data_IF_331668942541
#
_entry.id   IF_331668942541
#
_cell.length_a   1.000
_cell.length_b   1.000
_cell.length_c   1.000
_cell.angle_alpha   90.00
_cell.angle_beta   90.00
_cell.angle_gamma   90.00
#
_symmetry.space_group_name_H-M   'P 1'
#
loop_
_entity.id
_entity.type
_entity.pdbx_description
1 polymer ?
#
# COMPACT_ATOMS: atom_id res chain seq x y z
N UNK A 1 -14.08 -20.00 -26.04
CA UNK A 1 -14.98 -19.19 -27.08
C UNK A 1 -15.01 -17.85 -26.90
N UNK A 2 -14.40 -17.83 -25.81
CA UNK A 2 -13.92 -15.89 -25.97
C UNK A 2 -14.95 -15.12 -25.51
N UNK A 3 -16.19 -15.92 -24.57
CA UNK A 3 -16.82 -14.87 -23.66
C UNK A 3 -16.64 -14.39 -22.60
N UNK A 4 -16.45 -13.52 -22.21
CA UNK A 4 -16.67 -13.12 -20.21
C UNK A 4 -17.96 -12.63 -20.01
N UNK A 5 -18.34 -12.80 -19.24
CA UNK A 5 -19.74 -12.74 -18.41
C UNK A 5 -19.33 -11.85 -16.64
N UNK A 6 -20.11 -11.09 -16.73
CA UNK A 6 -19.98 -10.21 -15.56
C UNK A 6 -21.29 -10.58 -14.93
N UNK A 7 -20.90 -10.76 -13.79
CA UNK A 7 -22.50 -10.67 -12.96
C UNK A 7 -22.27 -9.16 -12.04
N UNK A 8 -23.45 -9.03 -11.73
CA UNK A 8 -24.08 -7.92 -10.89
C UNK A 8 -25.51 -8.20 -10.17
N UNK A 9 -25.84 -7.53 -9.53
CA UNK A 9 -26.82 -7.43 -9.00
C UNK A 9 -27.48 -6.43 -7.54
N UNK A 10 -28.50 -6.09 -7.59
CA UNK A 10 -28.86 -5.00 -6.01
C UNK A 10 -30.23 -5.91 -5.19
N UNK A 11 -30.22 -5.13 -4.26
CA UNK A 11 -31.04 -5.68 -3.40
C UNK A 11 -32.22 -5.08 -3.38
N UNK A 12 -33.23 -5.97 -3.96
CA UNK A 12 -34.43 -4.60 -3.81
C UNK A 12 -35.79 -5.27 -2.72
N UNK A 13 -35.81 -4.14 -2.56
CA UNK A 13 -36.71 -3.05 -1.32
C UNK A 13 -37.77 -3.32 -1.68
N UNK A 14 -39.11 -2.75 -0.35
CA UNK A 14 -40.36 -2.03 -0.76
C UNK A 14 -40.57 -1.40 -1.54
N UNK A 15 -40.06 -0.03 -1.60
CA UNK A 15 -39.34 1.34 -1.86
C UNK A 15 -38.41 1.35 -3.44
N UNK A 16 -38.37 0.32 -3.56
CA UNK A 16 -36.68 0.21 -4.54
C UNK A 16 -37.40 0.74 -5.69
N UNK A 17 -37.13 1.46 -6.63
CA UNK A 17 -36.94 2.44 -7.61
C UNK A 17 -36.16 1.56 -8.82
N UNK A 18 -37.37 1.19 -10.01
CA UNK A 18 -36.61 -0.20 -10.58
C UNK A 18 -35.24 0.21 -11.71
N UNK A 19 -35.41 1.69 -12.07
CA UNK A 19 -34.42 2.57 -12.68
C UNK A 19 -33.19 2.66 -12.17
N UNK A 20 -33.30 3.16 -10.82
CA UNK A 20 -32.23 3.47 -9.37
C UNK A 20 -31.14 2.11 -9.19
N UNK A 21 -31.78 0.90 -9.40
CA UNK A 21 -31.80 -0.46 -9.19
C UNK A 21 -30.86 -0.86 -10.38
N UNK A 22 -31.21 -0.65 -11.40
CA UNK A 22 -30.46 -0.67 -12.44
C UNK A 22 -28.94 -0.01 -12.49
N UNK A 23 -29.13 1.75 -12.33
CA UNK A 23 -27.69 2.48 -12.35
C UNK A 23 -27.13 1.67 -11.50
N UNK A 24 -27.46 1.41 -10.28
CA UNK A 24 -26.47 0.63 -9.45
C UNK A 24 -25.96 -0.88 -9.85
N UNK A 25 -26.67 -1.79 -10.13
CA UNK A 25 -26.35 -3.26 -11.27
C UNK A 25 -25.13 -2.26 -11.96
N UNK A 26 -25.22 -1.38 -12.99
CA UNK A 26 -24.15 -1.04 -13.81
C UNK A 26 -23.30 -0.43 -13.83
N UNK A 27 -23.03 0.71 -12.25
CA UNK A 27 -22.13 0.83 -11.57
C UNK A 27 -21.17 -0.13 -10.75
N UNK A 28 -21.90 -1.34 -10.10
CA UNK A 28 -21.23 -1.73 -9.77
C UNK A 28 -20.37 -2.89 -10.98
N UNK A 29 -20.85 -3.29 -11.76
CA UNK A 29 -19.98 -3.98 -13.15
C UNK A 29 -19.16 -3.36 -13.76
N UNK A 30 -19.50 -1.91 -13.77
CA UNK A 30 -18.94 -0.93 -14.45
C UNK A 30 -17.18 -1.08 -14.35
N UNK A 31 -16.45 -1.47 -13.13
CA UNK A 31 -15.67 -1.19 -12.81
C UNK A 31 -14.72 -2.48 -13.46
N UNK A 32 -15.78 -4.06 -13.28
CA UNK A 32 -14.82 -4.89 -14.14
C UNK A 32 -14.94 -4.93 -15.18
N UNK A 33 -15.85 -4.40 -16.32
CA UNK A 33 -16.48 -4.44 -17.51
C UNK A 33 -14.91 -3.10 -18.24
N UNK A 34 -14.64 -2.27 -17.52
CA UNK A 34 -13.21 -1.69 -17.77
C UNK A 34 -12.53 -2.21 -17.78
N UNK A 35 -11.85 -3.12 -16.40
CA UNK A 35 -10.93 -3.48 -16.60
C UNK A 35 -10.78 -4.71 -17.80
N UNK A 36 -11.97 -5.17 -18.14
CA UNK A 36 -11.36 -6.60 -18.88
C UNK A 36 -11.72 -6.02 -20.91
N UNK A 37 -12.23 -4.65 -20.57
CA UNK A 37 -12.11 -3.70 -22.14
C UNK A 37 -10.51 -3.40 -22.17
N UNK A 38 -9.81 -2.97 -21.00
CA UNK A 38 -8.42 -2.36 -20.91
C UNK A 38 -7.39 -3.78 -21.61
N UNK A 39 -8.02 -4.61 -20.57
CA UNK A 39 -7.35 -6.06 -21.18
C UNK A 39 -7.44 -6.71 -22.23
N UNK A 40 -8.37 -5.97 -23.14
CA UNK A 40 -8.56 -6.35 -24.45
C UNK A 40 -8.35 -5.65 -25.72
N UNK A 41 -7.87 -4.22 -24.94
CA UNK A 41 -7.54 -2.84 -25.89
C UNK A 41 -6.00 -3.73 -25.51
N UNK A 42 -5.22 -4.38 -26.31
CA UNK A 42 -3.49 -5.11 -25.42
C UNK A 42 -3.24 -3.37 -25.81
N UNK A 43 -2.49 -3.26 -24.84
CA UNK A 43 -1.78 -1.48 -24.55
C UNK A 43 -0.89 -0.63 -25.75
N UNK A 44 -1.80 -0.99 -26.62
CA UNK A 44 -1.71 0.22 -28.19
C UNK A 44 -2.05 1.92 -27.26
N UNK A 45 -0.98 2.66 -26.93
CA UNK A 45 -0.49 4.16 -26.43
C UNK A 45 -1.27 3.88 -24.62
N UNK A 46 -0.13 3.24 -24.10
CA UNK A 46 0.37 3.93 -22.96
C UNK A 46 1.14 4.32 -23.07
N UNK A 47 1.78 5.41 -22.61
CA UNK A 47 3.07 6.69 -23.08
C UNK A 47 3.77 5.14 -21.39
N UNK A 48 4.46 4.46 -22.36
CA UNK A 48 5.06 3.66 -21.64
C UNK A 48 6.21 5.15 -20.75
N UNK A 49 5.51 4.99 -19.69
CA UNK A 49 6.19 6.42 -18.64
C UNK A 49 7.69 5.04 -18.32
N UNK A 50 8.68 5.11 -19.24
CA UNK A 50 9.99 4.69 -18.94
C UNK A 50 10.36 4.98 -17.33
N UNK A 51 10.00 4.63 -16.74
CA UNK A 51 10.02 4.28 -14.66
C UNK A 51 11.62 3.78 -14.69
N UNK A 52 12.50 4.17 -14.73
CA UNK A 52 13.93 4.13 -14.18
C UNK A 52 13.72 3.04 -13.33
N UNK A 53 13.93 1.85 -13.68
CA UNK A 53 14.38 0.74 -13.18
C UNK A 53 15.05 1.01 -11.59
N UNK A 54 15.00 1.88 -10.87
CA UNK A 54 16.67 2.32 -9.94
C UNK A 54 16.46 1.27 -8.43
N UNK A 55 15.20 0.58 -8.18
CA UNK A 55 14.79 -0.17 -7.58
C UNK A 55 14.89 -1.65 -8.19
N UNK A 56 15.75 -2.22 -9.18
CA UNK A 56 15.94 -3.66 -10.05
C UNK A 56 16.96 -4.04 -8.67
N UNK A 57 17.42 -5.39 -8.16
CA UNK A 57 17.58 -5.77 -6.84
C UNK A 57 17.65 -5.53 -5.62
N UNK A 58 16.76 -4.58 -5.73
CA UNK A 58 16.59 -4.22 -3.98
C UNK A 58 15.54 -4.55 -3.43
N UNK A 59 15.89 -5.17 -2.05
CA UNK A 59 14.85 -6.07 -1.66
C UNK A 59 14.38 -5.12 -0.38
N UNK A 60 12.98 -4.67 0.09
CA UNK A 60 12.07 -3.69 0.53
C UNK A 60 11.64 -4.26 1.64
N UNK A 61 11.49 -4.14 3.25
CA UNK A 61 10.75 -4.55 3.65
C UNK A 61 9.79 -3.16 4.02
N UNK A 62 8.72 -3.35 3.90
CA UNK A 62 7.51 -2.38 4.03
C UNK A 62 6.66 -2.72 5.54
N UNK A 63 6.84 -1.98 6.97
CA UNK A 63 6.54 -1.99 7.69
C UNK A 63 4.85 -1.49 7.52
N UNK A 64 3.85 -2.62 7.79
CA UNK A 64 2.27 -1.95 7.76
C UNK A 64 2.09 -1.50 9.15
N UNK A 65 1.62 -0.41 9.23
CA UNK A 65 1.34 0.52 10.59
C UNK A 65 -0.58 0.29 10.66
N UNK A 66 -1.36 -0.55 9.91
CA UNK A 66 -2.62 -0.75 9.95
C UNK A 66 -3.60 0.38 9.04
N UNK A 67 -2.41 0.56 7.85
CA UNK A 67 -3.20 1.91 7.11
C UNK A 67 -3.15 1.09 5.35
N UNK A 68 -4.80 1.42 4.67
CA UNK A 68 -4.82 0.71 3.59
C UNK A 68 -3.38 1.50 2.47
N UNK A 69 -3.19 2.66 2.24
CA UNK A 69 -2.20 3.06 1.62
C UNK A 69 -1.19 2.14 1.69
N UNK A 70 -0.73 1.25 2.80
CA UNK A 70 0.55 0.68 2.21
C UNK A 70 0.51 -0.33 0.94
N UNK A 71 -0.83 -0.71 0.82
CA UNK A 71 -0.66 -1.40 -0.63
C UNK A 71 -0.25 -0.56 -2.15
N UNK A 72 -0.93 0.56 -2.01
CA UNK A 72 -0.42 1.89 -2.44
C UNK A 72 0.99 2.47 -2.77
N UNK A 73 1.66 2.30 -1.54
CA UNK A 73 3.11 2.50 -1.35
C UNK A 73 3.58 1.75 -1.78
N UNK A 74 3.53 -0.10 -1.54
CA UNK A 74 4.29 -1.11 -1.97
C UNK A 74 3.83 -1.48 -3.42
N UNK A 75 2.80 -1.00 -4.26
CA UNK A 75 2.90 -0.34 -5.83
C UNK A 75 3.83 0.07 -6.29
N UNK A 76 4.07 1.66 -5.93
CA UNK A 76 5.07 1.88 -6.72
C UNK A 76 6.12 1.78 -6.13
N UNK A 77 6.73 1.32 -5.33
CA UNK A 77 7.97 0.78 -4.88
C UNK A 77 8.03 -0.74 -6.08
N UNK A 78 7.45 -1.11 -6.10
CA UNK A 78 7.73 -2.42 -7.36
C UNK A 78 7.35 -2.02 -8.49
N UNK A 79 6.70 -0.84 -9.13
CA UNK A 79 7.40 0.16 -10.50
C UNK A 79 8.55 0.20 -10.75
N UNK A 80 8.99 0.95 -9.47
CA UNK A 80 10.48 1.09 -9.61
C UNK A 80 11.57 -0.56 -9.72
N UNK A 81 11.06 -1.66 -9.94
CA UNK A 81 11.79 -2.71 -9.88
C UNK A 81 12.49 -3.41 -8.61
N UNK A 82 11.73 -2.75 -7.41
CA UNK A 82 11.93 -3.53 -6.06
C UNK A 82 11.06 -4.50 -5.64
N UNK A 83 11.81 -5.15 -4.97
CA UNK A 83 10.88 -6.61 -4.63
C UNK A 83 10.74 -6.02 -3.08
N UNK A 84 9.07 -6.00 -2.73
CA UNK A 84 8.37 -5.63 -1.89
C UNK A 84 8.04 -6.60 -1.04
N UNK A 85 8.25 -6.84 0.13
CA UNK A 85 7.67 -7.86 0.96
C UNK A 85 7.05 -6.70 2.50
N UNK A 86 5.86 -7.13 2.30
CA UNK A 86 5.03 -6.37 3.37
C UNK A 86 4.79 -6.81 4.67
N UNK A 87 5.23 -6.47 5.95
CA UNK A 87 4.76 -7.31 7.24
C UNK A 87 3.95 -5.96 8.17
N UNK A 88 3.53 -6.67 9.00
CA UNK A 88 2.77 -6.11 9.81
C UNK A 88 3.44 -5.96 11.13
N UNK A 89 3.21 -4.91 11.77
CA UNK A 89 4.09 -4.62 13.17
C UNK A 89 3.14 -5.71 14.09
N UNK A 90 3.81 -6.14 14.93
CA UNK A 90 5.53 -6.19 15.27
C UNK A 90 6.03 -6.84 14.69
N UNK A 91 7.28 -6.76 14.56
CA UNK A 91 8.42 -7.11 13.43
C UNK A 91 9.15 -8.11 13.90
N UNK A 92 8.77 -9.44 14.10
CA UNK A 92 10.00 -10.17 14.34
C UNK A 92 11.35 -10.41 14.06
N UNK A 93 12.33 -10.68 14.54
CA UNK A 93 13.80 -10.47 14.26
C UNK A 93 14.52 -11.46 13.12
N UNK A 94 13.71 -12.39 12.96
CA UNK A 94 13.58 -13.70 11.73
C UNK A 94 13.30 -13.04 10.43
N UNK A 95 12.11 -12.14 10.83
CA UNK A 95 11.96 -11.46 9.55
C UNK A 95 13.24 -10.92 8.62
N UNK A 96 14.49 -10.16 9.49
CA UNK A 96 15.28 -9.49 8.85
C UNK A 96 15.84 -10.74 8.61
N UNK A 97 16.26 -11.51 8.98
CA UNK A 97 17.64 -12.58 8.87
C UNK A 97 16.99 -13.61 7.26
N UNK A 98 15.29 -13.75 7.60
CA UNK A 98 15.26 -14.45 6.20
C UNK A 98 15.13 -13.72 5.01
N UNK A 99 14.43 -12.28 4.59
CA UNK A 99 14.11 -11.17 3.75
C UNK A 99 15.34 -10.48 3.63
N UNK A 100 16.37 -10.26 4.59
CA UNK A 100 17.83 -9.79 4.01
C UNK A 100 17.34 -8.63 3.23
N UNK A 101 16.73 -7.48 3.69
CA UNK A 101 16.45 -6.46 3.20
C UNK A 101 17.38 -5.02 3.11
N UNK A 102 17.29 -4.91 2.10
CA UNK A 102 18.28 -3.23 1.90
C UNK A 102 17.67 -2.20 2.21
N UNK A 103 16.51 -2.52 2.38
CA UNK A 103 16.09 -0.60 2.58
C UNK A 103 14.13 -1.16 3.79
N UNK A 104 14.56 -0.66 5.17
CA UNK A 104 13.34 -0.50 5.61
C UNK A 104 12.42 0.59 5.50
N UNK A 105 11.47 0.33 5.16
CA UNK A 105 9.90 1.36 4.70
C UNK A 105 8.63 1.49 6.16
N UNK A 106 8.87 2.53 6.81
CA UNK A 106 7.43 2.55 7.88
C UNK A 106 6.53 2.93 7.28
N UNK A 107 5.35 2.49 7.27
CA UNK A 107 3.79 2.43 6.17
C UNK A 107 3.45 4.27 7.05
N UNK A 108 2.60 5.04 6.71
CA UNK A 108 1.15 5.52 7.26
C UNK A 108 0.54 4.49 8.60
N UNK A 109 0.48 5.46 9.08
CA UNK A 109 -0.84 4.64 10.23
C UNK A 109 -1.83 5.60 10.90
N UNK A 110 -2.70 5.39 11.67
CA UNK A 110 -3.45 5.93 12.40
C UNK A 110 -2.40 6.37 13.76
N UNK A 111 -2.98 6.77 14.66
CA UNK A 111 -2.78 6.76 15.98
C UNK A 111 -1.17 7.74 15.97
N UNK A 112 -0.18 7.29 16.90
CA UNK A 112 1.12 7.72 17.21
C UNK A 112 2.55 6.47 16.77
N UNK A 113 3.46 6.79 16.67
CA UNK A 113 4.60 6.00 16.74
C UNK A 113 4.89 4.88 17.88
N UNK A 114 4.10 5.28 18.88
CA UNK A 114 4.28 4.18 20.24
C UNK A 114 3.08 3.02 19.97
N UNK A 115 2.15 3.54 19.60
CA UNK A 115 0.73 2.45 19.64
C UNK A 115 1.47 0.95 18.40
N UNK A 116 2.48 1.18 17.82
CA UNK A 116 3.32 0.33 16.98
C UNK A 116 4.34 -0.13 17.46
N UNK A 117 4.45 0.52 18.08
CA UNK A 117 5.87 0.06 18.77
C UNK A 117 7.10 0.42 17.35
N UNK A 118 6.99 1.35 16.59
CA UNK A 118 8.12 1.51 15.57
C UNK A 118 9.60 1.74 16.25
N UNK A 119 9.58 2.44 17.97
CA UNK A 119 10.64 2.53 18.32
C UNK A 119 11.76 1.17 18.27
N UNK A 120 11.20 -0.17 18.55
CA UNK A 120 11.58 -1.60 18.50
C UNK A 120 12.49 -1.79 17.06
N UNK A 121 11.23 -1.42 16.42
CA UNK A 121 11.68 -1.58 14.76
C UNK A 121 12.60 -1.05 13.42
N UNK A 122 13.26 0.51 14.59
CA UNK A 122 13.94 1.06 13.90
C UNK A 122 15.23 0.66 14.39
N UNK A 123 15.45 0.26 15.99
CA UNK A 123 16.42 0.35 16.46
C UNK A 123 16.54 -1.46 15.83
N UNK A 124 15.80 -2.08 15.83
CA UNK A 124 16.25 -3.48 14.48
C UNK A 124 16.86 -3.21 13.42
N UNK A 125 16.52 -2.40 12.64
CA UNK A 125 16.92 -1.90 11.35
C UNK A 125 18.44 -1.39 11.59
N UNK A 126 18.57 -0.50 12.56
CA UNK A 126 19.84 0.40 12.60
C UNK A 126 20.89 -0.33 13.67
N UNK A 127 20.80 -1.53 14.12
CA UNK A 127 21.56 -2.19 14.53
C UNK A 127 22.32 -3.56 13.44
N UNK A 128 21.21 -3.09 11.97
CA UNK A 128 21.65 -3.78 10.49
C UNK A 128 22.54 -2.84 9.93
N UNK A 129 22.48 -1.71 10.20
CA UNK A 129 23.23 -0.42 9.78
C UNK A 129 22.17 -0.24 8.36
N UNK A 130 20.70 -0.68 8.34
CA UNK A 130 19.77 -0.60 7.12
C UNK A 130 19.48 0.91 7.26
N UNK A 131 19.64 1.54 5.77
CA UNK A 131 18.81 2.18 5.64
C UNK A 131 17.11 2.56 5.87
N UNK A 132 16.48 3.53 6.58
CA UNK A 132 14.77 3.60 6.80
C UNK A 132 14.07 4.61 6.14
N UNK A 133 13.35 4.58 5.62
CA UNK A 133 12.14 5.56 5.34
C UNK A 133 11.21 5.37 6.10
N UNK A 134 10.50 6.75 6.00
CA UNK A 134 9.58 6.58 7.32
C UNK A 134 8.13 7.94 6.21
N UNK A 135 7.16 7.19 6.44
CA UNK A 135 6.04 7.94 5.43
C UNK A 135 5.13 8.49 6.59
N UNK A 136 4.44 10.13 6.53
CA UNK A 136 3.17 9.93 7.97
C UNK A 136 3.93 9.89 9.14
N UNK A 137 3.20 8.53 9.60
CA UNK A 137 3.48 7.97 11.21
C UNK A 137 5.17 7.42 11.13
N UNK A 138 5.70 6.99 9.81
CA UNK A 138 6.95 6.38 9.80
C UNK A 138 7.94 7.42 10.13
N UNK A 139 7.66 8.82 9.49
CA UNK A 139 8.63 10.21 9.04
C UNK A 139 8.33 10.18 11.09
N UNK A 140 7.47 10.43 11.43
CA UNK A 140 6.87 11.15 12.92
C UNK A 140 7.47 10.38 13.49
N UNK A 141 7.47 8.59 13.44
CA UNK A 141 8.35 7.48 14.64
C UNK A 141 10.18 7.65 14.39
N UNK A 142 10.61 8.36 12.97
CA UNK A 142 11.67 8.84 13.12
C UNK A 142 12.47 9.76 14.35
N UNK A 143 11.70 10.90 13.47
CA UNK A 143 11.45 12.39 14.37
C UNK A 143 11.88 11.59 15.77
N UNK A 144 11.00 10.93 16.76
CA UNK A 144 11.15 10.55 18.37
C UNK A 144 12.11 10.01 18.36
N UNK A 145 12.61 8.82 17.68
CA UNK A 145 13.31 7.89 17.65
C UNK A 145 15.11 8.78 17.62
N UNK A 146 14.96 9.98 17.06
CA UNK A 146 16.15 10.91 16.80
C UNK A 146 16.13 12.13 17.95
N UNK A 147 14.93 12.13 19.33
CA UNK A 147 15.19 12.90 20.30
C UNK A 147 14.21 13.95 19.50
N UNK A 148 13.52 14.25 18.59
CA UNK A 148 12.34 14.93 18.40
C UNK A 148 11.25 14.45 19.40
N UNK A 149 10.15 15.64 19.12
CA UNK A 149 8.99 16.05 20.10
C UNK A 149 7.93 16.31 19.22
N UNK A 150 7.17 15.17 19.33
CA UNK A 150 5.53 15.30 18.56
C UNK A 150 4.45 16.16 19.64
N UNK A 151 3.80 16.79 18.47
CA UNK A 151 2.90 17.45 19.49
C UNK A 151 1.17 17.47 18.58
N UNK A 152 0.25 17.68 19.06
CA UNK A 152 -1.03 17.80 18.59
C UNK A 152 -1.09 18.70 18.29
N UNK A 153 -1.49 19.16 16.69
CA UNK A 153 -1.98 20.45 15.68
C UNK A 153 -3.31 20.81 16.47
N UNK A 154 -3.26 22.18 16.99
CA UNK A 154 -5.00 22.77 17.35
C UNK A 154 -5.46 22.80 16.29
N UNK A 155 -5.63 22.63 14.65
CA UNK A 155 -6.52 22.58 14.01
C UNK A 155 -5.63 21.00 12.50
N UNK A 156 -6.17 20.31 12.53
CA UNK A 156 -5.70 19.08 11.61
C UNK A 156 -5.43 19.56 10.46
#
# INVERSE_FOLDING_TARGET
>A
DGIAEVRAGATLLFDSVPEEEEAETELKASAMLSAIRDAKTGNATGTERTTARVGDGVNILLVDHEDSFVHTLANYFRQTGANVSTVRTPVPEEVFERLKPDLVVLSPGPGTPTDFDCAATIKKARARDLPIFGVCLGLQALAEAYGGELRQLHIP
#
